data_IF_535332409885
#
_entry.id   IF_535332409885
#
_cell.length_a   1.000
_cell.length_b   1.000
_cell.length_c   1.000
_cell.angle_alpha   90.00
_cell.angle_beta   90.00
_cell.angle_gamma   90.00
#
_symmetry.space_group_name_H-M   'P 1'
#
loop_
_entity.id
_entity.type
_entity.pdbx_description
1 polymer ?
#
# COMPACT_ATOMS: atom_id res chain seq x y z
N UNK A 1 10.86 -14.71 25.62
CA UNK A 1 11.81 -15.99 25.00
C UNK A 1 11.97 -16.10 23.73
N UNK A 2 12.60 -15.87 22.98
CA UNK A 2 12.34 -16.01 21.55
C UNK A 2 12.31 -17.74 21.07
N UNK A 3 11.34 -18.56 20.75
CA UNK A 3 11.27 -19.69 20.48
C UNK A 3 12.06 -20.36 19.35
N UNK A 4 13.43 -20.65 19.81
CA UNK A 4 14.39 -21.63 18.84
C UNK A 4 13.69 -22.50 16.92
N UNK A 5 13.79 -22.06 16.21
CA UNK A 5 13.61 -22.58 14.89
C UNK A 5 14.52 -23.78 14.45
N UNK A 6 14.38 -25.11 13.96
CA UNK A 6 15.52 -25.69 13.61
C UNK A 6 14.66 -26.51 12.35
N UNK A 7 15.67 -25.67 10.93
CA UNK A 7 15.57 -27.06 9.95
C UNK A 7 15.52 -28.28 10.06
N UNK A 8 16.35 -28.88 11.00
CA UNK A 8 16.44 -30.26 10.90
C UNK A 8 15.57 -31.15 11.74
N UNK A 9 14.96 -30.26 12.07
CA UNK A 9 13.34 -30.85 12.82
C UNK A 9 11.99 -30.96 11.78
N UNK A 10 12.49 -30.59 10.81
CA UNK A 10 11.55 -30.28 9.25
C UNK A 10 11.68 -31.68 8.58
N UNK A 11 10.94 -32.65 8.39
CA UNK A 11 10.86 -33.23 7.14
C UNK A 11 10.35 -33.33 5.85
N UNK A 12 9.49 -31.77 5.85
CA UNK A 12 9.28 -31.61 4.55
C UNK A 12 9.40 -29.59 4.49
N UNK A 13 9.81 -29.15 3.42
CA UNK A 13 9.67 -28.22 3.69
C UNK A 13 8.99 -27.58 2.39
N UNK A 14 7.90 -26.82 2.23
CA UNK A 14 7.32 -25.95 1.65
C UNK A 14 7.48 -24.39 0.66
N UNK A 15 7.75 -24.43 -0.25
CA UNK A 15 8.23 -23.44 -1.03
C UNK A 15 6.62 -22.50 -1.47
N UNK A 16 6.79 -21.10 -1.46
CA UNK A 16 6.15 -20.11 -2.83
C UNK A 16 6.64 -20.56 -4.20
N UNK A 17 6.02 -20.07 -5.35
CA UNK A 17 6.89 -20.02 -6.30
C UNK A 17 7.02 -18.59 -6.48
N UNK A 18 5.83 -17.36 -6.23
CA UNK A 18 5.88 -16.16 -7.18
C UNK A 18 6.75 -15.39 -6.00
N UNK A 19 7.74 -14.79 -6.64
CA UNK A 19 8.91 -13.80 -5.17
C UNK A 19 9.55 -14.72 -4.70
N UNK A 20 9.50 -16.04 -4.76
CA UNK A 20 10.08 -17.16 -3.37
C UNK A 20 10.88 -17.55 -4.60
N UNK A 21 10.39 -18.67 -5.65
CA UNK A 21 11.72 -19.52 -6.47
C UNK A 21 11.60 -19.15 -7.72
N UNK A 22 10.57 -17.97 -8.09
CA UNK A 22 10.61 -17.65 -9.12
C UNK A 22 10.52 -15.68 -9.01
N UNK A 23 11.69 -15.19 -9.24
CA UNK A 23 12.20 -13.62 -9.33
C UNK A 23 12.09 -12.88 -10.20
N UNK A 24 11.20 -12.15 -10.34
CA UNK A 24 10.89 -11.65 -11.31
C UNK A 24 11.18 -10.01 -11.20
N UNK A 25 11.69 -9.98 -12.50
CA UNK A 25 12.54 -7.71 -12.79
C UNK A 25 11.45 -7.04 -12.59
N UNK A 26 11.86 -6.53 -10.72
CA UNK A 26 10.20 -6.00 -10.26
C UNK A 26 10.05 -4.25 -10.95
N UNK A 27 11.16 -4.32 -11.71
CA UNK A 27 11.06 -2.76 -12.63
C UNK A 27 10.11 -3.00 -13.52
N UNK A 28 10.32 -4.35 -14.72
CA UNK A 28 9.32 -4.72 -15.85
C UNK A 28 8.27 -5.28 -15.19
N UNK A 29 7.86 -5.99 -14.32
CA UNK A 29 6.86 -6.56 -13.81
C UNK A 29 5.84 -5.25 -13.13
N UNK A 30 6.29 -4.27 -12.51
CA UNK A 30 5.36 -3.22 -11.76
C UNK A 30 4.71 -2.73 -13.01
N UNK A 31 5.96 -1.87 -14.35
CA UNK A 31 5.07 -1.55 -14.99
C UNK A 31 3.96 -2.41 -15.90
N UNK A 32 4.42 -3.73 -16.37
CA UNK A 32 3.25 -4.70 -16.64
C UNK A 32 1.89 -4.54 -16.00
N UNK A 33 2.31 -4.76 -14.77
CA UNK A 33 0.97 -4.53 -13.96
C UNK A 33 0.14 -3.17 -13.96
N UNK A 34 0.93 -2.27 -13.63
CA UNK A 34 0.35 -0.80 -14.06
C UNK A 34 -0.70 -0.59 -15.19
N UNK A 35 0.47 -0.86 -16.21
CA UNK A 35 -0.30 -0.56 -17.54
C UNK A 35 -1.58 -1.48 -17.90
N UNK A 36 -1.66 -2.91 -17.20
CA UNK A 36 -2.72 -3.50 -17.64
C UNK A 36 -3.41 -3.13 -16.79
N UNK A 37 -3.90 -2.32 -15.63
CA UNK A 37 -4.88 -1.82 -15.06
C UNK A 37 -5.45 -0.66 -15.49
N UNK A 38 -4.36 0.19 -16.00
CA UNK A 38 -4.40 1.92 -15.91
C UNK A 38 -5.21 1.57 -17.89
N UNK A 39 -5.00 0.60 -18.97
CA UNK A 39 -5.80 0.24 -19.77
C UNK A 39 -7.10 0.38 -19.74
N UNK A 40 -6.88 -0.95 -18.48
CA UNK A 40 -8.23 -1.26 -18.62
C UNK A 40 -9.51 -0.43 -18.16
N UNK A 41 -8.82 0.69 -17.00
CA UNK A 41 -9.56 1.65 -16.24
C UNK A 41 -9.96 2.76 -17.41
N UNK A 42 -9.07 3.04 -18.58
CA UNK A 42 -8.93 4.04 -19.27
C UNK A 42 -10.11 3.78 -20.95
N UNK A 43 -9.93 2.48 -20.99
CA UNK A 43 -10.85 2.03 -21.94
C UNK A 43 -12.35 1.45 -21.85
N UNK A 44 -12.05 0.68 -20.41
CA UNK A 44 -12.95 -0.29 -20.68
C UNK A 44 -14.20 0.75 -19.19
N UNK A 45 -13.67 1.41 -18.71
CA UNK A 45 -14.42 2.58 -17.39
C UNK A 45 -14.39 3.75 -17.64
N UNK A 46 -13.48 4.12 -18.54
CA UNK A 46 -13.58 5.92 -19.28
C UNK A 46 -13.08 6.76 -18.39
N UNK A 47 -11.96 6.79 -17.88
CA UNK A 47 -11.28 6.77 -16.82
C UNK A 47 -10.48 7.70 -17.59
N UNK A 48 -9.62 9.09 -17.40
CA UNK A 48 -8.97 10.07 -18.15
C UNK A 48 -7.38 9.18 -18.53
N UNK A 49 -7.03 9.35 -19.84
CA UNK A 49 -5.83 9.13 -20.27
C UNK A 49 -4.67 9.49 -19.63
N UNK A 50 -4.68 10.39 -19.23
CA UNK A 50 -3.64 10.37 -17.97
C UNK A 50 -3.07 9.56 -17.25
N UNK A 51 -4.04 8.85 -16.94
CA UNK A 51 -3.18 6.93 -16.11
C UNK A 51 -2.60 6.77 -16.94
N UNK A 52 -2.10 6.65 -18.33
CA UNK A 52 -1.47 5.87 -19.75
C UNK A 52 0.20 6.51 -19.51
N UNK A 53 0.32 7.78 -18.64
CA UNK A 53 1.48 8.59 -18.54
C UNK A 53 1.82 8.38 -17.56
N UNK A 54 3.27 7.78 -17.71
CA UNK A 54 3.95 7.67 -15.80
C UNK A 54 5.31 8.14 -16.58
N UNK A 55 6.07 8.68 -15.76
CA UNK A 55 7.49 8.90 -15.31
C UNK A 55 8.08 8.05 -14.33
N UNK A 56 9.52 8.05 -14.65
CA UNK A 56 10.81 6.88 -13.50
C UNK A 56 10.11 7.70 -11.90
N UNK A 57 9.67 8.82 -12.03
CA UNK A 57 9.76 9.58 -10.40
C UNK A 57 8.41 9.05 -9.95
N UNK A 58 7.81 8.83 -10.64
CA UNK A 58 6.32 8.15 -9.89
C UNK A 58 6.65 6.97 -9.49
N UNK A 59 7.15 6.08 -9.53
CA UNK A 59 7.54 5.14 -8.65
C UNK A 59 8.49 5.05 -7.43
N UNK A 60 8.71 6.19 -7.16
CA UNK A 60 9.01 6.34 -6.12
C UNK A 60 7.81 6.75 -5.09
N UNK A 61 6.89 6.93 -5.14
CA UNK A 61 5.74 6.52 -4.56
C UNK A 61 5.63 5.23 -3.71
N UNK A 62 5.69 3.80 -4.78
CA UNK A 62 5.47 2.54 -4.40
C UNK A 62 6.67 2.24 -3.07
N UNK A 63 5.84 2.19 -2.09
CA UNK A 63 6.21 1.58 -0.79
C UNK A 63 5.59 0.16 0.10
N UNK A 64 5.88 -0.65 -0.23
CA UNK A 64 5.54 -1.85 0.94
C UNK A 64 5.04 -1.44 1.78
N UNK A 65 4.24 -2.21 2.21
CA UNK A 65 3.17 -1.94 3.62
C UNK A 65 2.96 -0.44 3.95
N UNK A 66 2.22 -0.13 2.48
CA UNK A 66 1.72 1.07 2.19
C UNK A 66 0.15 0.82 2.68
N UNK A 67 -0.88 1.56 3.56
CA UNK A 67 -2.42 2.06 3.78
C UNK A 67 -2.80 2.87 2.53
N UNK A 68 -3.85 2.41 2.28
CA UNK A 68 -4.82 2.91 1.73
C UNK A 68 -6.18 3.18 2.56
N UNK A 69 -6.59 4.67 3.23
CA UNK A 69 -7.57 4.52 3.53
C UNK A 69 -8.83 4.93 2.49
N UNK A 70 -9.76 3.88 2.41
CA UNK A 70 -10.39 4.03 1.29
C UNK A 70 -11.81 5.21 1.68
N UNK A 71 -12.19 5.73 2.73
CA UNK A 71 -13.08 6.70 2.66
C UNK A 71 -12.68 8.20 2.54
N UNK A 72 -11.22 8.47 2.72
CA UNK A 72 -10.72 9.47 2.50
C UNK A 72 -9.65 9.48 0.69
N UNK A 73 -9.18 8.51 0.75
CA UNK A 73 -8.01 8.43 -0.32
C UNK A 73 -6.75 8.78 -0.01
N UNK A 74 -6.58 8.39 1.25
CA UNK A 74 -5.68 8.64 1.61
C UNK A 74 -4.19 7.86 2.01
N UNK A 75 -2.86 8.05 1.59
CA UNK A 75 -2.25 6.76 1.39
C UNK A 75 -1.65 7.12 2.95
N UNK A 76 -1.48 6.31 3.91
CA UNK A 76 -0.46 6.29 5.61
C UNK A 76 0.75 5.34 5.24
N UNK A 77 1.39 5.91 5.46
CA UNK A 77 2.39 4.61 6.01
C UNK A 77 3.25 5.05 7.51
N UNK A 78 2.73 3.50 8.28
CA UNK A 78 2.77 3.00 9.30
C UNK A 78 3.75 2.55 10.32
N UNK A 79 4.45 3.29 11.25
CA UNK A 79 5.25 2.73 12.34
C UNK A 79 4.48 1.53 12.53
N UNK A 80 6.11 0.47 13.07
CA UNK A 80 5.61 -1.08 14.09
C UNK A 80 4.25 -0.85 15.48
N UNK A 81 5.13 0.93 15.50
CA UNK A 81 3.86 0.73 16.84
C UNK A 81 2.26 1.60 16.49
N UNK A 82 1.90 1.83 15.22
CA UNK A 82 1.43 2.11 14.71
C UNK A 82 1.39 4.04 14.61
N UNK A 83 2.31 4.31 14.65
CA UNK A 83 2.80 5.45 14.56
C UNK A 83 2.73 6.08 12.58
N UNK A 84 1.70 7.18 12.75
CA UNK A 84 1.94 7.62 11.16
C UNK A 84 3.63 8.39 10.48
N UNK A 85 4.10 7.69 9.74
CA UNK A 85 5.47 8.24 9.88
C UNK A 85 5.09 9.03 8.17
N UNK A 86 4.10 8.82 7.31
CA UNK A 86 4.01 9.71 6.07
C UNK A 86 2.60 9.20 5.80
N UNK A 87 1.93 10.74 5.38
CA UNK A 87 0.66 10.32 4.65
C UNK A 87 0.58 11.18 3.18
N UNK A 88 0.20 10.77 2.40
CA UNK A 88 -0.24 11.43 1.19
C UNK A 88 -1.52 11.47 0.65
N UNK A 89 -2.76 12.42 0.21
CA UNK A 89 -3.79 12.60 -0.43
C UNK A 89 -3.42 12.43 -1.75
N UNK A 90 -3.77 11.37 -2.44
CA UNK A 90 -3.32 10.49 -3.79
C UNK A 90 -1.95 10.41 -3.48
N UNK A 91 -1.35 11.12 -4.73
CA UNK A 91 0.09 11.80 -4.86
C UNK A 91 0.79 12.89 -4.28
N UNK A 92 0.23 13.68 -3.91
CA UNK A 92 0.55 14.63 -3.19
C UNK A 92 0.57 14.32 -1.86
N UNK A 93 2.26 14.46 -0.87
CA UNK A 93 2.76 14.45 -0.03
C UNK A 93 2.08 15.29 1.23
N UNK A 94 1.45 15.00 2.58
CA UNK A 94 1.47 16.17 3.51
C UNK A 94 2.82 16.76 4.00
N UNK A 95 2.33 17.94 4.51
CA UNK A 95 3.64 18.58 4.86
C UNK A 95 3.93 17.84 6.56
N UNK A 96 5.02 18.14 7.05
CA UNK A 96 4.98 17.94 8.70
C UNK A 96 4.03 18.47 9.44
N UNK A 97 3.50 19.79 8.93
CA UNK A 97 2.69 20.37 9.79
C UNK A 97 1.46 19.74 10.07
N UNK A 98 1.20 19.60 8.58
CA UNK A 98 -0.13 18.83 8.19
C UNK A 98 -0.52 17.34 8.45
N UNK A 99 0.48 16.97 8.70
CA UNK A 99 0.94 15.37 9.60
C UNK A 99 0.75 15.63 11.61
N UNK A 100 1.36 16.53 11.72
CA UNK A 100 1.21 16.95 12.78
C UNK A 100 -0.18 17.17 13.72
N UNK A 101 -0.75 17.79 12.77
CA UNK A 101 -2.85 18.79 12.54
C UNK A 101 -3.36 17.67 12.89
N UNK A 102 -3.40 16.72 11.77
CA UNK A 102 -4.24 15.59 11.97
C UNK A 102 -3.90 14.14 12.37
N UNK A 103 -2.58 13.96 12.69
CA UNK A 103 -2.29 12.68 13.54
C UNK A 103 -1.05 12.73 14.50
N UNK A 104 -1.19 13.76 14.88
CA UNK A 104 -0.20 14.52 15.95
C UNK A 104 -0.41 14.16 17.80
N UNK A 105 -1.81 13.35 17.91
CA UNK A 105 -1.75 13.54 19.22
C UNK A 105 -2.65 12.03 18.82
N UNK A 106 -3.22 11.34 18.19
CA UNK A 106 -4.50 10.34 17.51
C UNK A 106 -3.54 8.90 16.89
N UNK A 107 -3.87 8.18 17.24
CA UNK A 107 -3.43 6.80 16.66
C UNK A 107 -4.02 6.91 15.11
N UNK A 108 -4.62 6.36 14.09
CA UNK A 108 -5.07 6.16 12.91
C UNK A 108 -6.27 5.50 13.07
N UNK A 109 -7.22 6.33 12.59
CA UNK A 109 -8.85 6.00 13.23
C UNK A 109 -8.90 4.54 12.53
N UNK A 110 -8.21 3.29 12.10
CA UNK A 110 -8.38 2.15 11.79
C UNK A 110 -6.91 1.06 12.21
N UNK A 111 -6.40 2.04 12.74
CA UNK A 111 -5.10 1.48 13.42
C UNK A 111 -5.69 1.34 15.31
N UNK A 112 -6.92 0.70 14.84
CA UNK A 112 -6.78 0.17 16.47
C UNK A 112 -5.77 -1.00 17.16
N UNK A 113 -5.11 -0.71 18.06
CA UNK A 113 -4.47 -1.50 19.01
C UNK A 113 -5.65 -2.49 19.28
N UNK A 114 -6.14 -3.68 18.63
CA UNK A 114 -6.90 -4.53 19.37
C UNK A 114 -5.59 -5.25 20.48
N UNK A 115 -5.73 -4.77 21.54
CA UNK A 115 -4.54 -5.72 22.62
C UNK A 115 -5.11 -7.16 22.80
N UNK A 116 -6.31 -7.04 22.07
CA UNK A 116 -7.39 -8.85 22.25
C UNK A 116 -6.77 -9.77 21.69
N UNK A 117 -6.24 -9.45 20.42
CA UNK A 117 -5.95 -10.74 19.67
C UNK A 117 -4.56 -11.49 19.92
N UNK A 118 -4.82 -12.57 20.76
CA UNK A 118 -3.97 -13.45 21.22
C UNK A 118 -2.89 -14.48 20.27
N UNK A 119 -2.96 -13.88 19.15
CA UNK A 119 -2.18 -14.38 17.55
C UNK A 119 -1.17 -13.34 17.41
N UNK A 120 0.15 -13.52 17.55
CA UNK A 120 1.41 -12.51 17.37
C UNK A 120 1.73 -12.37 15.94
N UNK A 121 0.68 -11.88 15.39
CA UNK A 121 0.65 -11.34 13.80
C UNK A 121 0.12 -9.64 14.25
N UNK A 122 0.88 -9.04 14.68
CA UNK A 122 0.29 -7.83 14.67
C UNK A 122 0.15 -6.85 13.11
N UNK A 123 -0.92 -7.31 12.75
CA UNK A 123 -1.09 -6.65 11.68
C UNK A 123 -2.25 -5.93 11.83
N UNK A 124 -2.28 -4.66 11.64
CA UNK A 124 -3.68 -3.85 11.83
C UNK A 124 -5.13 -4.05 11.48
N UNK A 125 -5.54 -4.51 12.72
CA UNK A 125 -7.07 -5.28 11.65
C UNK A 125 -7.75 -3.62 11.41
N UNK A 126 -7.69 -3.14 10.20
CA UNK A 126 -8.38 -2.18 10.04
C UNK A 126 -10.07 -2.65 9.66
N UNK A 127 -10.69 -2.52 10.58
CA UNK A 127 -11.90 -2.36 9.32
C UNK A 127 -11.85 -1.97 7.68
N UNK A 128 -12.95 -3.05 7.55
CA UNK A 128 -12.70 -3.17 6.38
C UNK A 128 -12.97 -2.31 4.89
N UNK A 129 -12.17 -0.68 5.84
CA UNK A 129 -12.44 0.58 5.02
C UNK A 129 -10.72 1.04 4.81
N UNK A 130 -9.92 0.01 4.69
CA UNK A 130 -8.80 -0.25 4.41
C UNK A 130 -8.00 -1.26 3.73
N UNK A 131 -7.39 -0.51 2.71
CA UNK A 131 -6.80 -1.57 2.13
C UNK A 131 -4.87 -1.42 2.46
N UNK A 132 -4.33 -2.90 2.47
CA UNK A 132 -3.05 -3.23 2.51
C UNK A 132 -1.82 -3.16 0.89
N UNK A 133 -0.99 -2.63 0.54
CA UNK A 133 -0.27 -2.95 -0.34
C UNK A 133 1.11 -3.89 0.66
N UNK A 134 1.16 -4.95 0.47
CA UNK A 134 2.52 -5.47 1.23
C UNK A 134 3.17 -6.58 0.06
N UNK A 135 2.88 -6.81 -0.70
CA UNK A 135 2.92 -7.43 -2.17
C UNK A 135 3.91 -7.13 -2.77
N UNK A 136 4.57 -7.58 -3.81
CA UNK A 136 4.85 -6.93 -5.28
C UNK A 136 3.93 -7.08 -6.50
N UNK A 137 3.21 -7.46 -6.37
CA UNK A 137 1.89 -7.78 -7.66
C UNK A 137 0.62 -6.54 -7.40
N UNK A 138 0.64 -6.26 -6.30
CA UNK A 138 -0.29 -4.65 -5.94
C UNK A 138 -0.14 -3.41 -5.75
N UNK A 139 1.16 -3.58 -5.59
CA UNK A 139 2.30 -2.32 -5.01
C UNK A 139 2.01 -1.14 -6.17
N UNK A 140 2.26 -1.83 -7.71
CA UNK A 140 2.00 -0.89 -8.71
C UNK A 140 0.68 -0.63 -8.59
N UNK A 141 -0.29 -0.84 -7.83
CA UNK A 141 -1.95 -0.78 -8.08
C UNK A 141 -2.11 0.85 -6.97
N UNK A 142 -0.89 0.67 -6.28
CA UNK A 142 -1.22 2.02 -5.12
C UNK A 142 -0.77 2.96 -5.98
N UNK A 143 -0.11 3.44 -6.67
CA UNK A 143 0.51 4.41 -7.44
C UNK A 143 -0.96 4.83 -8.89
N UNK A 144 -1.31 3.71 -9.09
CA UNK A 144 -2.35 4.16 -10.07
C UNK A 144 -3.73 4.72 -9.26
N UNK A 145 -3.87 4.21 -8.27
CA UNK A 145 -5.20 4.42 -7.00
C UNK A 145 -4.79 5.99 -6.66
N UNK A 146 -3.61 6.12 -6.26
CA UNK A 146 -3.21 7.35 -6.13
C UNK A 146 -3.56 8.67 -7.14
N UNK A 147 -3.45 7.90 -8.54
CA UNK A 147 -3.42 8.99 -9.27
C UNK A 147 -4.92 9.30 -9.74
N UNK A 148 -5.68 7.56 -9.56
CA UNK A 148 -7.14 8.00 -9.61
C UNK A 148 -7.79 9.25 -8.50
N UNK A 149 -7.32 8.92 -7.30
CA UNK A 149 -7.82 9.93 -6.22
C UNK A 149 -7.37 11.48 -6.80
N UNK A 150 -5.77 11.69 -7.45
CA UNK A 150 -5.80 12.94 -7.84
C UNK A 150 -6.67 13.31 -9.00
N UNK A 151 -7.30 13.15 -10.16
CA UNK A 151 -7.88 13.12 -11.11
C UNK A 151 -9.61 13.22 -10.53
N UNK A 152 -10.05 12.16 -9.55
CA UNK A 152 -10.89 12.93 -8.85
C UNK A 152 -11.22 13.92 -7.94
N UNK A 153 -10.21 14.39 -7.38
CA UNK A 153 -9.94 15.57 -6.16
C UNK A 153 -9.75 16.59 -7.86
N UNK A 154 -9.23 17.12 -8.81
CA UNK A 154 -9.84 17.70 -9.66
C UNK A 154 -10.86 17.97 -10.27
N UNK A 155 -11.71 17.35 -9.98
CA UNK A 155 -13.22 17.56 -10.69
C UNK A 155 -14.26 18.45 -9.24
N UNK A 156 -13.64 18.18 -8.26
CA UNK A 156 -14.59 18.30 -6.93
C UNK A 156 -13.85 19.49 -6.52
N UNK A 157 -12.59 20.44 -7.51
CA UNK A 157 -12.28 21.84 -7.18
C UNK A 157 -12.55 22.76 -8.13
#
# INVERSE_FOLDING_TARGET
MAQHFSLAACDVVGFDLDHTLCRYNLSESAALIYNSFAQFLVKEKGYDEELLTLTLEDWDFCCKGLALDLEDGTFIKLAADGTVLRASHGTKMMTPEALTEAYGKKEWRHCLSDKRSVSGSDIPCCSGKCYFYDNYFDLPGALLCAKVVDSLTKVDS
#
